data_IF_817840660442
#
_entry.id   IF_817840660442
#
_cell.length_a   1.000
_cell.length_b   1.000
_cell.length_c   1.000
_cell.angle_alpha   90.00
_cell.angle_beta   90.00
_cell.angle_gamma   90.00
#
_symmetry.space_group_name_H-M   'P 1'
#
loop_
_entity.id
_entity.type
_entity.pdbx_description
1 polymer ?
#
# COMPACT_ATOMS: atom_id res chain seq x y z
N UNK A 1 -11.48 41.81 1.82
CA UNK A 1 -12.14 40.67 1.66
C UNK A 1 -11.31 39.61 1.34
N UNK A 2 -9.81 39.65 1.01
CA UNK A 2 -8.87 38.63 0.40
C UNK A 2 -8.61 37.67 1.96
N UNK A 3 -8.26 38.52 2.88
CA UNK A 3 -7.99 37.68 4.38
C UNK A 3 -8.76 36.66 5.08
N UNK A 4 -10.32 36.70 4.54
CA UNK A 4 -11.25 35.78 4.81
C UNK A 4 -11.74 34.68 4.55
N UNK A 5 -10.83 34.83 2.57
CA UNK A 5 -10.90 33.21 2.04
C UNK A 5 -10.24 32.77 1.81
N UNK A 6 -8.85 33.16 2.12
CA UNK A 6 -7.83 32.30 2.63
C UNK A 6 -7.90 31.23 3.63
N UNK A 7 -8.51 31.62 4.89
CA UNK A 7 -8.44 30.61 6.14
C UNK A 7 -9.97 29.27 5.58
N UNK A 8 -10.44 29.99 4.77
CA UNK A 8 -11.67 28.87 3.99
C UNK A 8 -11.16 27.76 3.66
N UNK A 9 -10.43 28.41 2.91
CA UNK A 9 -9.74 27.89 1.66
C UNK A 9 -8.73 26.68 2.09
N UNK A 10 -8.04 26.85 2.96
CA UNK A 10 -6.46 26.36 3.71
C UNK A 10 -7.54 25.35 4.20
N UNK A 11 -8.56 25.28 4.80
CA UNK A 11 -9.07 24.29 5.37
C UNK A 11 -9.90 22.92 4.72
N UNK A 12 -10.25 23.60 3.64
CA UNK A 12 -10.63 22.58 2.85
C UNK A 12 -9.30 21.63 2.07
N UNK A 13 -8.74 22.88 1.78
CA UNK A 13 -7.25 22.02 1.66
C UNK A 13 -7.00 21.08 2.26
N UNK A 14 -6.81 20.94 3.65
CA UNK A 14 -6.35 20.21 5.08
C UNK A 14 -7.27 18.85 4.73
N UNK A 15 -8.15 18.97 4.38
CA UNK A 15 -9.20 18.08 4.36
C UNK A 15 -9.07 17.32 3.23
N UNK A 16 -8.82 17.69 2.00
CA UNK A 16 -8.75 17.09 0.98
C UNK A 16 -7.36 16.72 1.35
N UNK A 17 -6.30 17.50 1.44
CA UNK A 17 -4.76 16.21 1.52
C UNK A 17 -4.65 15.18 2.47
N UNK A 18 -5.65 15.77 3.45
CA UNK A 18 -5.93 14.14 4.59
C UNK A 18 -6.35 13.06 4.08
N UNK A 19 -7.38 13.47 3.14
CA UNK A 19 -8.23 12.41 2.62
C UNK A 19 -7.52 11.60 1.86
N UNK A 20 -6.95 12.57 0.64
CA UNK A 20 -6.20 11.68 0.13
C UNK A 20 -4.84 10.97 0.45
N UNK A 21 -4.49 11.13 1.55
CA UNK A 21 -3.39 10.51 2.19
C UNK A 21 -3.81 9.51 2.92
N UNK A 22 -4.93 9.42 3.08
CA UNK A 22 -5.82 8.13 3.78
C UNK A 22 -5.90 7.08 2.49
N UNK A 23 -6.54 8.11 2.06
CA UNK A 23 -6.75 6.85 0.53
C UNK A 23 -5.51 6.10 0.18
N UNK A 24 -4.32 6.88 -0.21
CA UNK A 24 -3.08 6.36 -0.83
C UNK A 24 -2.99 5.07 0.15
N UNK A 25 -3.29 5.47 1.46
CA UNK A 25 -2.80 4.31 2.52
C UNK A 25 -3.01 3.81 2.47
N UNK A 26 -4.55 3.44 2.68
CA UNK A 26 -5.75 2.48 2.67
C UNK A 26 -5.60 1.37 1.30
N UNK A 27 -5.27 1.94 0.16
CA UNK A 27 -5.05 0.78 -0.84
C UNK A 27 -3.95 0.56 -1.35
N UNK A 28 -2.82 1.37 -1.22
CA UNK A 28 -1.81 1.23 -1.43
C UNK A 28 -0.77 -0.06 -0.12
N UNK A 29 -1.21 -0.15 1.18
CA UNK A 29 -0.82 -0.41 2.61
C UNK A 29 0.41 -0.94 2.36
N UNK A 30 0.90 0.48 2.47
CA UNK A 30 2.64 0.68 2.57
C UNK A 30 3.49 -0.50 2.99
N UNK A 31 2.76 -0.33 4.03
CA UNK A 31 3.59 -1.02 5.29
C UNK A 31 3.70 -2.65 5.65
N UNK A 32 5.13 -3.75 5.75
CA UNK A 32 5.66 -5.21 5.62
C UNK A 32 4.51 -5.77 6.94
N UNK A 33 4.40 -5.08 8.15
CA UNK A 33 3.41 -5.55 9.04
C UNK A 33 1.65 -5.28 8.69
N UNK A 34 1.11 -6.43 8.82
CA UNK A 34 -0.41 -6.00 8.72
C UNK A 34 -1.16 -5.39 9.94
N UNK A 35 -1.05 -5.62 11.03
CA UNK A 35 -1.06 -4.43 11.72
C UNK A 35 -0.51 -2.80 11.91
N UNK A 36 0.42 -2.68 11.00
CA UNK A 36 0.77 -1.99 10.97
C UNK A 36 0.22 -0.76 9.99
N UNK A 37 -0.05 -1.18 9.20
CA UNK A 37 -1.26 -1.00 8.00
C UNK A 37 -2.37 -0.40 8.73
N UNK A 38 -3.12 -1.53 9.74
CA UNK A 38 -4.70 -1.01 10.56
C UNK A 38 -4.38 0.45 10.98
N UNK A 39 -3.58 0.13 11.93
CA UNK A 39 -3.22 1.44 12.95
C UNK A 39 -3.00 2.83 11.59
N UNK A 40 -2.07 2.33 11.17
CA UNK A 40 -1.74 3.63 10.16
C UNK A 40 -3.08 4.22 10.00
N UNK A 41 -3.79 3.62 8.95
CA UNK A 41 -4.89 3.98 8.31
C UNK A 41 -5.57 4.74 8.95
N UNK A 42 -5.81 3.62 10.04
CA UNK A 42 -7.13 4.24 10.87
C UNK A 42 -6.05 5.54 11.39
N UNK A 43 -5.28 6.34 12.09
CA UNK A 43 -4.65 7.49 12.45
C UNK A 43 -5.46 7.86 11.54
N UNK A 44 -5.24 8.37 9.78
CA UNK A 44 -5.26 8.94 9.36
C UNK A 44 -6.95 9.02 8.54
N UNK A 45 -7.45 8.15 8.76
CA UNK A 45 -8.81 8.43 9.21
C UNK A 45 -9.31 9.50 10.23
N UNK A 46 -9.07 9.18 11.57
CA UNK A 46 -9.21 9.91 12.40
C UNK A 46 -8.48 11.65 12.22
N UNK A 47 -7.66 11.36 11.53
CA UNK A 47 -7.04 13.38 11.00
C UNK A 47 -8.14 13.42 9.97
N UNK A 48 -8.60 12.89 9.29
CA UNK A 48 -9.77 13.33 7.98
C UNK A 48 -11.26 13.96 9.18
N UNK A 49 -11.42 13.02 9.53
CA UNK A 49 -12.29 13.53 10.71
C UNK A 49 -12.47 14.50 11.24
N UNK A 50 -11.35 14.90 12.14
CA UNK A 50 -10.99 16.47 12.74
C UNK A 50 -11.06 17.56 11.83
N UNK A 51 -10.39 16.94 10.57
CA UNK A 51 -10.50 18.09 9.30
C UNK A 51 -11.85 18.19 8.57
N UNK A 52 -12.21 17.26 8.38
CA UNK A 52 -14.24 17.36 8.69
C UNK A 52 -15.22 17.91 9.32
N UNK A 53 -14.45 18.18 10.72
CA UNK A 53 -15.49 18.71 11.61
C UNK A 53 -14.95 19.92 11.66
N UNK A 54 -13.57 20.39 11.00
CA UNK A 54 -12.94 21.32 11.92
C UNK A 54 -13.89 22.65 10.14
N UNK A 55 -13.97 21.83 8.91
CA UNK A 55 -14.63 22.37 8.03
C UNK A 55 -16.04 23.08 8.18
N UNK A 56 -16.72 21.69 8.98
CA UNK A 56 -18.22 21.93 8.73
C UNK A 56 -18.26 23.37 10.23
N UNK A 57 -17.82 23.37 11.29
CA UNK A 57 -17.90 24.62 12.08
C UNK A 57 -17.37 25.88 11.49
N UNK A 58 -16.76 25.92 10.41
CA UNK A 58 -16.41 27.14 10.29
C UNK A 58 -17.67 27.62 9.32
N UNK A 59 -18.30 26.68 8.09
CA UNK A 59 -19.46 26.56 7.08
C UNK A 59 -21.12 27.01 8.04
N UNK A 60 -20.94 25.78 9.42
CA UNK A 60 -21.87 26.52 10.37
C UNK A 60 -21.83 26.96 11.38
N UNK A 61 -22.30 28.36 11.10
CA UNK A 61 -21.90 29.43 12.18
C UNK A 61 -22.90 29.34 12.95
N UNK A 62 -23.03 29.13 14.29
CA UNK A 62 -23.78 29.10 14.95
C UNK A 62 -24.95 30.53 14.56
N UNK A 63 -26.38 30.33 14.75
CA UNK A 63 -27.23 31.30 15.22
C UNK A 63 -27.09 32.52 16.26
N UNK A 64 -26.39 31.70 17.70
CA UNK A 64 -25.77 32.98 18.21
C UNK A 64 -24.23 32.13 18.72
N UNK A 65 -23.52 33.56 18.08
CA UNK A 65 -21.77 32.90 18.92
C UNK A 65 -21.43 32.86 19.89
N UNK A 66 -22.38 33.16 20.83
CA UNK A 66 -22.22 33.15 21.88
C UNK A 66 -22.53 31.98 22.97
N UNK A 67 -23.24 30.92 22.04
CA UNK A 67 -23.96 30.31 22.89
C UNK A 67 -23.21 28.85 23.26
N UNK A 68 -23.12 28.20 24.67
CA UNK A 68 -21.99 27.53 25.47
C UNK A 68 -22.22 26.22 25.14
N UNK A 69 -23.08 26.09 24.38
CA UNK A 69 -24.10 24.67 24.37
C UNK A 69 -23.41 24.20 23.01
N UNK A 70 -23.60 25.25 21.73
CA UNK A 70 -22.78 24.91 20.48
C UNK A 70 -20.99 24.13 20.65
N UNK A 71 -20.41 25.03 21.48
CA UNK A 71 -18.56 24.81 21.98
C UNK A 71 -19.24 23.65 22.78
N UNK A 72 -19.60 23.41 23.65
CA UNK A 72 -19.25 21.94 24.85
C UNK A 72 -19.83 20.85 23.63
N UNK A 73 -20.58 21.11 22.70
CA UNK A 73 -21.46 19.80 21.48
C UNK A 73 -20.01 19.61 20.27
N UNK A 74 -19.23 20.61 19.95
CA UNK A 74 -18.24 20.22 19.18
C UNK A 74 -17.25 20.26 20.00
N UNK A 75 -16.81 20.32 20.93
CA UNK A 75 -15.53 19.99 21.82
C UNK A 75 -15.97 18.37 22.33
N UNK A 76 -17.04 17.98 22.26
CA UNK A 76 -17.69 16.52 22.69
C UNK A 76 -17.39 15.78 21.59
N UNK A 77 -17.82 15.95 20.73
CA UNK A 77 -17.38 15.51 18.97
C UNK A 77 -16.52 15.20 18.64
N UNK A 78 -15.26 16.32 18.90
CA UNK A 78 -13.86 16.24 18.52
C UNK A 78 -13.25 14.84 19.53
N UNK A 79 -13.12 14.99 20.73
CA UNK A 79 -13.18 14.51 21.79
C UNK A 79 -13.12 13.14 21.65
N UNK A 80 -14.57 12.60 21.43
CA UNK A 80 -15.35 11.25 21.47
C UNK A 80 -15.26 10.59 20.06
N UNK A 81 -15.49 11.66 19.25
CA UNK A 81 -15.82 11.09 17.95
C UNK A 81 -14.27 10.72 16.99
N UNK A 82 -13.51 11.23 17.68
CA UNK A 82 -12.17 10.26 17.02
C UNK A 82 -12.13 8.69 16.97
N UNK A 83 -12.24 8.41 18.50
CA UNK A 83 -12.31 6.99 18.47
C UNK A 83 -13.19 5.85 18.06
N UNK A 84 -14.10 6.19 17.83
CA UNK A 84 -15.26 5.63 16.73
C UNK A 84 -14.83 5.73 15.40
N UNK A 85 -14.63 6.41 14.99
CA UNK A 85 -13.87 6.63 13.85
C UNK A 85 -12.63 6.09 13.33
N UNK A 86 -12.17 6.14 14.12
CA UNK A 86 -10.79 5.17 14.18
C UNK A 86 -10.54 3.59 14.25
N UNK A 87 -11.79 3.14 14.52
CA UNK A 87 -12.29 1.80 15.26
C UNK A 87 -12.98 1.54 13.93
N UNK A 88 -13.72 2.54 13.12
CA UNK A 88 -14.49 2.13 11.85
C UNK A 88 -13.47 2.17 10.85
N UNK A 89 -12.35 2.53 10.70
CA UNK A 89 -11.30 3.00 9.46
C UNK A 89 -10.09 1.59 10.11
N UNK A 90 -10.23 0.57 11.22
CA UNK A 90 -9.55 -0.17 11.11
C UNK A 90 -10.18 -1.29 11.00
N UNK A 91 -12.10 -1.52 11.15
CA UNK A 91 -12.38 -2.27 10.32
C UNK A 91 -12.51 -2.33 9.26
N UNK A 92 -12.67 -1.49 8.76
CA UNK A 92 -12.61 -1.23 7.32
C UNK A 92 -11.36 -1.74 6.41
N UNK A 93 -9.95 -1.07 7.02
CA UNK A 93 -8.89 -1.62 6.56
C UNK A 93 -9.04 -2.86 6.44
N UNK A 94 -9.29 -3.71 7.77
CA UNK A 94 -9.34 -5.19 7.84
C UNK A 94 -10.16 -5.99 7.08
N UNK A 95 -11.47 -5.56 6.58
CA UNK A 95 -12.15 -5.99 6.05
C UNK A 95 -11.49 -5.53 4.22
N UNK A 96 -10.96 -4.57 4.37
CA UNK A 96 -10.30 -4.85 2.68
C UNK A 96 -9.42 -5.47 2.30
N UNK A 97 -8.41 -5.75 3.41
CA UNK A 97 -7.60 -6.48 3.73
C UNK A 97 -7.28 -7.80 3.36
N UNK A 98 -8.38 -8.08 4.22
CA UNK A 98 -9.44 -10.02 3.87
C UNK A 98 -9.46 -9.96 2.60
N UNK A 99 -10.16 -9.19 2.26
CA UNK A 99 -11.16 -9.01 0.98
C UNK A 99 -9.63 -9.51 -0.34
N UNK A 100 -8.48 -8.48 -0.77
CA UNK A 100 -7.63 -8.51 -1.45
C UNK A 100 -6.43 -9.64 -1.39
N UNK A 101 -6.31 -9.75 0.25
CA UNK A 101 -5.44 -11.02 0.26
C UNK A 101 -6.65 -12.59 0.35
N UNK A 102 -7.49 -12.67 0.05
CA UNK A 102 -8.07 -14.14 -0.17
C UNK A 102 -8.23 -14.10 -1.80
N UNK A 103 -7.96 -13.59 -2.17
CA UNK A 103 -7.00 -13.86 -3.71
C UNK A 103 -5.84 -14.64 -3.88
N UNK A 104 -4.92 -14.31 -3.06
CA UNK A 104 -3.66 -15.36 -2.23
C UNK A 104 -4.19 -16.79 -2.27
N UNK A 105 -5.24 -17.22 -1.51
CA UNK A 105 -5.51 -18.18 -0.69
C UNK A 105 -5.80 -19.41 -1.76
N UNK A 106 -6.25 -18.86 -2.85
CA UNK A 106 -6.62 -19.29 -4.26
C UNK A 106 -5.23 -20.45 -5.01
N UNK A 107 -4.30 -19.27 -4.72
CA UNK A 107 -2.95 -19.85 -5.36
C UNK A 107 -2.39 -20.47 -4.38
N UNK A 108 -2.42 -20.68 -3.26
CA UNK A 108 -2.26 -21.40 -2.17
C UNK A 108 -2.86 -23.25 -2.39
N UNK A 109 -3.86 -23.26 -2.53
CA UNK A 109 -4.53 -25.02 -2.87
C UNK A 109 -5.12 -24.49 -4.31
N UNK A 110 -4.45 -24.73 -5.28
CA UNK A 110 -5.05 -24.39 -6.55
C UNK A 110 -6.31 -25.68 -7.24
N UNK A 111 -7.05 -25.17 -7.81
CA UNK A 111 -8.19 -26.39 -8.23
C UNK A 111 -7.05 -27.33 -9.66
N UNK A 112 -6.91 -28.69 -8.84
CA UNK A 112 -6.57 -29.62 -9.76
C UNK A 112 -6.47 -29.48 -11.25
N UNK A 113 -5.70 -29.36 -12.03
CA UNK A 113 -5.60 -29.00 -13.71
C UNK A 113 -5.46 -27.44 -14.34
N UNK A 114 -5.71 -26.52 -13.21
CA UNK A 114 -6.31 -25.20 -13.85
C UNK A 114 -4.90 -24.48 -14.35
N UNK A 115 -4.59 -23.73 -15.28
CA UNK A 115 -3.58 -22.82 -16.07
C UNK A 115 -3.42 -21.81 -14.84
N UNK A 116 -2.27 -21.22 -14.43
CA UNK A 116 -2.25 -20.27 -13.62
C UNK A 116 -2.59 -19.16 -14.07
N UNK A 117 -2.62 -18.86 -14.90
CA UNK A 117 -3.32 -17.44 -15.90
C UNK A 117 -5.07 -17.36 -15.39
N UNK A 118 -5.74 -18.67 -15.13
CA UNK A 118 -7.57 -18.60 -15.19
C UNK A 118 -7.59 -18.70 -13.49
N UNK A 119 -7.02 -18.85 -12.36
CA UNK A 119 -6.74 -19.08 -11.20
C UNK A 119 -7.64 -17.60 -10.87
N UNK A 120 -6.94 -16.72 -10.89
CA UNK A 120 -7.28 -15.02 -10.71
C UNK A 120 -7.39 -14.33 -11.58
N UNK A 121 -8.51 -13.90 -11.89
CA UNK A 121 -8.73 -12.60 -12.96
C UNK A 121 -7.94 -11.56 -12.52
N UNK A 122 -6.77 -10.60 -12.15
CA UNK A 122 -5.90 -9.60 -12.06
C UNK A 122 -6.46 -8.35 -12.97
N UNK A 123 -7.26 -7.42 -12.29
CA UNK A 123 -7.94 -5.93 -12.80
C UNK A 123 -6.77 -5.20 -13.27
N UNK A 124 -5.51 -5.24 -12.28
CA UNK A 124 -4.34 -3.87 -12.11
C UNK A 124 -3.06 -4.68 -11.74
N UNK A 125 -2.28 -4.26 -12.77
CA UNK A 125 -0.86 -4.70 -12.60
C UNK A 125 -0.27 -4.33 -10.55
N UNK A 126 -0.96 -3.20 -10.05
CA UNK A 126 -0.86 -2.67 -8.84
C UNK A 126 -1.27 -4.43 -7.69
N UNK A 127 -2.50 -4.59 -7.78
CA UNK A 127 -2.79 -6.06 -7.61
C UNK A 127 -2.26 -6.91 -7.14
N UNK A 128 -1.42 -7.19 -8.50
CA UNK A 128 -0.25 -7.84 -8.19
C UNK A 128 0.86 -7.84 -7.16
N UNK A 129 1.58 -7.01 -7.46
CA UNK A 129 2.59 -6.39 -6.25
C UNK A 129 1.73 -6.04 -4.96
N UNK A 130 0.59 -6.17 -4.60
CA UNK A 130 -0.37 -5.96 -3.10
C UNK A 130 -0.65 -7.42 -2.66
N UNK A 131 -0.67 -8.35 -3.77
CA UNK A 131 -1.27 -10.16 -3.34
C UNK A 131 0.19 -10.71 -2.72
N UNK A 132 1.24 -10.26 -4.19
CA UNK A 132 2.66 -11.03 -3.97
C UNK A 132 3.29 -10.52 -2.66
N UNK A 133 2.61 -9.92 -1.70
CA UNK A 133 3.47 -9.64 -0.60
C UNK A 133 3.00 -10.90 0.96
N UNK A 134 2.20 -11.43 0.09
CA UNK A 134 1.78 -12.98 1.14
C UNK A 134 3.80 -13.55 1.51
N UNK A 135 4.91 -12.75 0.69
CA UNK A 135 6.15 -13.29 0.95
C UNK A 135 6.53 -13.00 1.72
N UNK A 136 6.02 -11.51 2.18
CA UNK A 136 6.68 -10.64 3.93
C UNK A 136 6.58 -11.56 5.28
N UNK A 137 6.71 -12.87 4.83
CA UNK A 137 6.72 -13.29 6.71
C UNK A 137 7.60 -14.10 6.66
N UNK A 138 8.79 -13.36 7.38
CA UNK A 138 9.84 -13.75 7.95
C UNK A 138 9.70 -14.56 9.55
N UNK A 139 10.51 -15.11 9.78
CA UNK A 139 11.19 -16.24 10.58
C UNK A 139 11.46 -15.00 11.64
N UNK A 140 12.08 -15.75 13.34
CA UNK A 140 12.78 -15.25 13.79
C UNK A 140 14.66 -14.80 13.51
N UNK A 141 14.45 -15.61 12.58
CA UNK A 141 15.91 -15.23 11.94
C UNK A 141 16.29 -14.53 11.15
N UNK A 142 14.92 -13.93 11.04
CA UNK A 142 15.02 -12.90 9.33
C UNK A 142 15.29 -13.83 7.93
N UNK A 143 14.97 -14.69 7.77
CA UNK A 143 14.72 -15.45 6.91
C UNK A 143 13.34 -16.06 6.88
N UNK A 144 13.20 -15.82 4.83
CA UNK A 144 11.73 -15.78 4.76
C UNK A 144 11.11 -17.71 4.85
N UNK A 145 9.99 -17.23 4.97
CA UNK A 145 9.01 -18.86 4.81
C UNK A 145 9.41 -19.66 3.49
N UNK A 146 9.87 -20.01 3.08
CA UNK A 146 9.65 -21.13 1.82
C UNK A 146 8.75 -21.15 1.25
N UNK A 147 7.75 -22.01 2.20
CA UNK A 147 6.61 -21.50 1.91
C UNK A 147 5.50 -20.33 1.17
N UNK A 148 5.80 -19.56 2.04
CA UNK A 148 5.40 -18.13 1.28
C UNK A 148 5.69 -17.60 0.17
N UNK A 149 7.53 -17.96 0.09
CA UNK A 149 8.43 -17.68 -1.26
C UNK A 149 7.49 -18.36 -2.24
N UNK A 150 7.17 -19.46 -2.34
CA UNK A 150 6.42 -20.31 -3.48
C UNK A 150 5.17 -20.01 -3.77
N UNK A 151 5.11 -19.65 -2.90
CA UNK A 151 3.41 -18.82 -3.19
C UNK A 151 3.69 -17.59 -3.80
N UNK A 152 4.13 -16.56 -3.19
CA UNK A 152 4.60 -15.07 -4.01
C UNK A 152 5.00 -15.23 -5.48
N UNK A 153 6.12 -16.49 -5.23
CA UNK A 153 6.31 -16.52 -7.11
C UNK A 153 5.35 -17.22 -7.65
N UNK A 154 4.63 -17.70 -7.34
CA UNK A 154 3.76 -18.68 -8.12
C UNK A 154 2.39 -17.26 -8.34
N UNK A 155 2.27 -15.97 -7.66
CA UNK A 155 1.34 -14.79 -7.73
C UNK A 155 1.81 -14.01 -9.03
N UNK A 156 3.32 -13.96 -8.87
CA UNK A 156 3.74 -13.02 -9.56
C UNK A 156 4.15 -13.47 -10.88
N UNK A 157 4.53 -14.67 -11.14
CA UNK A 157 4.31 -15.17 -12.58
C UNK A 157 2.88 -15.68 -13.31
N UNK A 158 2.04 -15.51 -12.37
CA UNK A 158 0.67 -15.58 -12.71
C UNK A 158 0.10 -14.46 -13.42
N UNK A 159 0.97 -13.15 -12.68
CA UNK A 159 0.27 -11.89 -12.97
C UNK A 159 0.92 -11.42 -13.79
N UNK A 160 2.48 -11.97 -14.19
CA UNK A 160 3.46 -12.17 -15.77
C UNK A 160 2.37 -12.34 -17.01
N UNK A 161 1.79 -13.87 -16.74
CA UNK A 161 1.42 -14.40 -18.05
C UNK A 161 0.12 -13.68 -18.49
N UNK A 162 -0.73 -12.51 -17.10
CA UNK A 162 -1.69 -11.86 -17.27
C UNK A 162 -1.77 -10.57 -18.06
N UNK A 163 -0.30 -9.90 -17.46
CA UNK A 163 0.39 -8.77 -17.88
C UNK A 163 1.35 -9.24 -18.21
N UNK A 164 1.65 -9.82 -19.47
CA UNK A 164 3.05 -9.55 -20.56
C UNK A 164 4.04 -8.48 -21.24
N UNK A 165 4.97 -8.58 -20.43
CA UNK A 165 6.14 -7.47 -20.91
C UNK A 165 6.24 -5.77 -20.02
N UNK A 166 5.10 -6.02 -19.05
CA UNK A 166 5.17 -4.93 -18.16
C UNK A 166 6.11 -4.27 -17.09
N UNK A 167 6.96 -3.22 -17.28
CA UNK A 167 7.84 -3.25 -16.36
C UNK A 167 7.85 -3.03 -15.10
N UNK A 168 6.80 -3.22 -14.65
CA UNK A 168 6.27 -3.00 -13.45
C UNK A 168 6.63 -4.16 -12.57
N UNK A 169 5.80 -5.40 -13.50
CA UNK A 169 5.95 -6.98 -13.18
C UNK A 169 7.13 -7.34 -12.97
N UNK A 170 8.37 -7.00 -13.75
CA UNK A 170 9.65 -7.69 -14.02
C UNK A 170 10.49 -6.88 -13.13
N UNK A 171 10.15 -6.11 -12.44
CA UNK A 171 11.33 -5.26 -11.60
C UNK A 171 10.54 -6.21 -10.59
N UNK A 172 9.33 -6.05 -10.28
CA UNK A 172 8.85 -6.69 -8.79
C UNK A 172 9.43 -8.18 -8.97
N UNK A 173 9.60 -9.00 -10.18
CA UNK A 173 10.14 -10.12 -10.27
C UNK A 173 11.27 -10.15 -9.84
N UNK A 174 12.06 -9.14 -9.98
CA UNK A 174 13.89 -8.94 -10.31
C UNK A 174 14.13 -8.91 -8.99
N UNK A 175 13.48 -8.13 -8.00
CA UNK A 175 13.37 -8.18 -6.95
C UNK A 175 13.12 -9.07 -6.17
N UNK A 176 12.23 -9.98 -6.50
CA UNK A 176 12.21 -11.00 -5.89
C UNK A 176 13.10 -12.51 -5.59
N UNK A 177 13.51 -11.96 -6.91
CA UNK A 177 14.80 -13.05 -7.25
C UNK A 177 16.11 -12.95 -6.42
N UNK A 178 15.99 -11.58 -6.18
CA UNK A 178 17.38 -10.79 -6.06
C UNK A 178 17.31 -10.80 -4.06
N UNK A 179 16.19 -10.68 -3.33
CA UNK A 179 16.25 -10.89 -1.96
C UNK A 179 15.79 -12.31 -1.42
N UNK A 180 14.79 -13.09 -2.01
CA UNK A 180 14.40 -13.76 -2.14
C UNK A 180 14.90 -15.34 -2.27
N UNK A 181 15.32 -15.29 -3.30
CA UNK A 181 15.89 -16.32 -4.19
C UNK A 181 17.30 -16.21 -3.84
N UNK A 182 17.66 -15.16 -4.26
CA UNK A 182 19.57 -14.55 -3.13
C UNK A 182 20.27 -15.27 -5.16
N UNK A 183 19.38 -14.76 -5.85
CA UNK A 183 19.62 -15.21 -7.22
C UNK A 183 19.77 -14.00 -8.30
N UNK A 184 21.02 -13.37 -8.12
CA UNK A 184 21.32 -11.82 -8.34
C UNK A 184 21.48 -12.01 -10.08
N UNK A 185 22.01 -12.93 -10.73
CA UNK A 185 22.07 -13.33 -12.39
C UNK A 185 20.71 -13.08 -13.38
N UNK A 186 19.82 -13.87 -12.18
CA UNK A 186 18.13 -13.87 -12.61
C UNK A 186 17.68 -13.10 -12.37
N UNK A 187 17.86 -12.32 -11.43
CA UNK A 187 17.63 -10.61 -11.09
C UNK A 187 17.60 -9.73 -12.46
N UNK A 188 19.18 -9.86 -12.83
CA UNK A 188 19.88 -8.90 -13.78
C UNK A 188 19.01 -8.69 -15.10
N UNK A 189 19.24 -10.42 -15.64
CA UNK A 189 18.18 -10.86 -16.62
C UNK A 189 16.77 -10.22 -17.04
N UNK A 190 16.15 -10.26 -15.77
CA UNK A 190 14.87 -9.55 -15.75
C UNK A 190 14.45 -8.02 -15.88
N UNK A 191 16.07 -7.64 -15.23
CA UNK A 191 15.94 -6.01 -15.26
C UNK A 191 16.21 -5.81 -16.79
N UNK A 192 17.11 -6.32 -17.02
CA UNK A 192 17.15 -5.90 -18.65
C UNK A 192 16.21 -5.88 -19.81
N UNK A 193 15.27 -7.12 -19.66
CA UNK A 193 13.89 -7.36 -19.97
C UNK A 193 13.03 -5.60 -19.63
N UNK A 194 13.34 -5.38 -18.34
CA UNK A 194 12.53 -4.82 -18.01
C UNK A 194 12.46 -3.22 -19.03
N UNK A 195 14.06 -2.85 -18.69
CA UNK A 195 14.71 -1.77 -19.57
C UNK A 195 14.18 -1.45 -21.19
N UNK A 196 14.03 -2.77 -21.34
CA UNK A 196 13.22 -2.61 -23.00
C UNK A 196 12.16 -2.44 -23.25
N UNK A 197 11.13 -2.41 -22.52
CA UNK A 197 9.49 -2.19 -22.31
C UNK A 197 9.22 -0.74 -22.02
N UNK A 198 10.06 0.55 -22.19
CA UNK A 198 9.66 1.32 -21.87
C UNK A 198 9.31 2.04 -20.76
N UNK A 199 10.35 1.66 -19.56
CA UNK A 199 9.84 1.96 -18.25
C UNK A 199 9.38 3.61 -18.07
N UNK A 200 8.64 3.90 -17.13
CA UNK A 200 8.36 5.33 -16.75
C UNK A 200 9.76 5.68 -15.67
N UNK A 201 9.88 7.52 -15.72
CA UNK A 201 11.07 7.34 -14.77
C UNK A 201 11.41 7.08 -13.85
N UNK A 202 10.54 6.72 -13.03
CA UNK A 202 10.15 6.24 -11.67
C UNK A 202 10.68 4.62 -11.42
N UNK A 203 10.63 3.85 -12.53
CA UNK A 203 10.65 2.36 -12.87
C UNK A 203 12.41 2.84 -13.35
N UNK A 204 12.64 3.15 -14.15
CA UNK A 204 14.05 4.00 -14.95
C UNK A 204 15.24 3.43 -13.31
N UNK A 205 14.62 4.45 -12.28
CA UNK A 205 15.33 4.51 -10.69
C UNK A 205 14.98 3.70 -9.98
N UNK A 206 14.04 2.53 -10.17
CA UNK A 206 14.10 1.51 -9.49
C UNK A 206 15.05 0.24 -10.21
N UNK A 207 15.35 0.33 -11.59
CA UNK A 207 16.25 -0.57 -11.96
C UNK A 207 17.97 -0.04 -11.75
N UNK A 208 17.81 0.95 -11.55
CA UNK A 208 19.27 1.45 -11.54
C UNK A 208 19.77 1.01 -9.93
N UNK A 209 18.75 1.13 -8.79
CA UNK A 209 18.35 0.93 -7.57
C UNK A 209 18.88 -0.24 -7.46
N UNK A 210 18.36 -1.15 -8.11
CA UNK A 210 18.23 -2.58 -7.90
C UNK A 210 19.56 -3.26 -8.59
N UNK A 211 19.61 -2.58 -9.23
CA UNK A 211 21.21 -2.75 -10.04
C UNK A 211 22.25 -2.72 -9.32
N UNK A 212 22.35 -1.50 -8.43
CA UNK A 212 23.35 -1.21 -7.33
C UNK A 212 23.34 -1.99 -6.38
N UNK A 213 21.93 -2.40 -5.71
CA UNK A 213 21.95 -3.73 -4.64
C UNK A 213 22.50 -4.86 -4.88
N UNK A 214 21.86 -5.20 -6.21
CA UNK A 214 22.52 -6.58 -6.96
C UNK A 214 24.02 -6.59 -6.93
N UNK A 215 24.90 -5.22 -7.30
CA UNK A 215 26.41 -5.29 -7.34
C UNK A 215 27.28 -5.39 -5.76
N UNK A 216 26.42 -4.71 -4.92
CA UNK A 216 27.00 -4.58 -3.38
C UNK A 216 26.60 -5.81 -2.55
N UNK A 217 25.68 -6.92 -3.03
CA UNK A 217 25.35 -8.17 -2.31
C UNK A 217 26.11 -8.87 -2.63
N UNK A 218 26.87 -8.97 -3.92
CA UNK A 218 27.93 -9.77 -4.96
C UNK A 218 29.07 -9.60 -4.27
N UNK A 219 29.68 -7.64 -4.03
CA UNK A 219 30.72 -7.55 -2.94
C UNK A 219 30.89 -8.53 -1.92
N UNK A 220 29.69 -8.06 -0.92
CA UNK A 220 29.91 -8.20 0.65
C UNK A 220 29.92 -9.80 0.58
N UNK A 221 29.66 -10.96 -0.31
CA UNK A 221 29.68 -12.62 -0.85
C UNK A 221 31.08 -12.58 -0.81
N UNK A 222 31.59 -12.05 -1.38
CA UNK A 222 33.13 -11.97 -1.74
C UNK A 222 33.96 -11.74 -0.64
N UNK A 223 33.92 -10.94 0.24
CA UNK A 223 34.94 -10.31 1.57
C UNK A 223 34.07 -11.03 2.47
N UNK A 224 33.42 -12.18 3.11
CA UNK A 224 33.37 -13.24 3.74
C UNK A 224 33.85 -14.87 3.87
#
# INVERSE_FOLDING_TARGET
>A
NVLGFIPKFQRILMLACTFIIWWLNFFNMPFYTHWVNLVWSSMWMGITYSCGLLVYIIYKQPTDPADPDWNRRMTMDVLYGIFPVMLGGAGLQWAWMRYKFHAADKFENPPADVKLKSIHKFTDMRDVGLIARVVRKFDIEGVIEPHAADLGERIIKAGMLVFPNEPFLLILYANFLMEVRKDGPASRTQLQIASKHQPTVIQKYQIFATVENSKRLKDSAQDG
#
